data_IF_484123073168
#
_entry.id   IF_484123073168
#
_cell.length_a   1.000
_cell.length_b   1.000
_cell.length_c   1.000
_cell.angle_alpha   90.00
_cell.angle_beta   90.00
_cell.angle_gamma   90.00
#
_symmetry.space_group_name_H-M   'P 1'
#
loop_
_entity.id
_entity.type
_entity.pdbx_description
1 polymer ?
#
# COMPACT_ATOMS: atom_id res chain seq x y z
N UNK A 1 -25.17 3.20 16.59
CA UNK A 1 -24.38 2.49 15.53
C UNK A 1 -22.98 2.68 15.67
N UNK A 2 -22.19 1.32 14.82
CA UNK A 2 -20.82 1.53 15.80
C UNK A 2 -19.78 2.53 14.83
N UNK A 3 -18.71 2.82 14.86
CA UNK A 3 -17.95 3.44 14.21
C UNK A 3 -17.59 2.94 12.99
N UNK A 4 -17.70 1.43 12.28
CA UNK A 4 -17.90 0.60 11.43
C UNK A 4 -18.79 0.90 10.84
N UNK A 5 -19.48 0.51 11.06
CA UNK A 5 -21.02 0.81 10.03
C UNK A 5 -21.37 1.97 9.59
N UNK A 6 -20.39 3.56 10.48
CA UNK A 6 -20.53 4.65 9.79
C UNK A 6 -19.09 4.86 8.91
N UNK A 7 -18.20 4.43 9.07
CA UNK A 7 -17.44 3.96 7.88
C UNK A 7 -17.51 3.25 6.60
N UNK A 8 -18.51 1.80 6.66
CA UNK A 8 -18.79 1.38 5.52
C UNK A 8 -19.90 2.38 5.16
N UNK A 9 -20.96 3.05 5.90
CA UNK A 9 -22.11 3.80 4.81
C UNK A 9 -21.31 4.98 4.61
N UNK A 10 -20.13 5.18 4.77
CA UNK A 10 -19.36 6.33 4.04
C UNK A 10 -18.86 6.40 3.01
N UNK A 11 -18.60 5.09 2.87
CA UNK A 11 -17.75 4.12 1.80
C UNK A 11 -18.70 3.77 0.20
N UNK A 12 -20.01 3.81 1.29
CA UNK A 12 -21.18 3.15 -0.16
C UNK A 12 -22.13 4.76 -0.87
N UNK A 13 -21.67 5.77 -0.08
CA UNK A 13 -22.49 6.69 -0.58
C UNK A 13 -21.18 7.88 -1.87
N UNK A 14 -20.42 7.15 -1.70
CA UNK A 14 -19.25 7.85 -2.63
C UNK A 14 -18.57 9.29 -2.64
N UNK A 15 -18.63 9.55 -1.26
CA UNK A 15 -18.12 10.28 -0.87
C UNK A 15 -16.80 10.51 -0.72
N UNK A 16 -15.92 10.90 -2.16
CA UNK A 16 -14.98 11.34 -2.13
C UNK A 16 -15.08 12.15 -1.12
N UNK A 17 -14.09 12.60 -0.30
CA UNK A 17 -14.08 14.03 0.66
C UNK A 17 -12.98 14.98 0.06
N UNK A 18 -13.74 15.91 -0.47
CA UNK A 18 -12.91 16.69 -1.26
C UNK A 18 -12.23 16.90 -0.26
N UNK A 19 -10.77 16.80 -0.84
CA UNK A 19 -9.82 18.19 -0.66
C UNK A 19 -9.77 19.10 0.42
N UNK A 20 -9.39 18.76 1.92
CA UNK A 20 -9.51 20.36 2.06
C UNK A 20 -8.50 21.17 1.73
N UNK A 21 -9.40 22.66 1.20
CA UNK A 21 -9.07 24.17 0.90
C UNK A 21 -8.00 24.37 1.82
N UNK A 22 -6.94 23.74 1.90
CA UNK A 22 -5.68 24.18 2.25
C UNK A 22 -4.13 24.16 1.54
N UNK A 23 -4.15 25.53 1.66
CA UNK A 23 -2.84 26.38 1.19
C UNK A 23 -1.81 25.69 0.13
N UNK A 24 -1.81 25.16 -0.72
CA UNK A 24 -0.83 25.14 -1.83
C UNK A 24 -1.61 25.51 -2.85
N UNK A 25 -2.29 25.55 -3.28
CA UNK A 25 -3.47 25.87 -4.71
C UNK A 25 -2.38 26.21 -6.19
N UNK A 26 -0.90 27.15 -5.25
CA UNK A 26 -0.06 27.51 -6.85
C UNK A 26 1.31 26.55 -7.07
N UNK A 27 1.20 25.20 -5.97
CA UNK A 27 2.76 24.64 -6.33
C UNK A 27 2.47 24.19 -7.53
N UNK A 28 3.55 24.99 -8.58
CA UNK A 28 3.63 24.41 -9.76
C UNK A 28 4.77 22.55 -9.57
N UNK A 29 4.54 22.43 -11.44
CA UNK A 29 5.55 20.95 -11.43
C UNK A 29 6.70 21.34 -11.14
N UNK A 30 7.47 22.34 -11.38
CA UNK A 30 9.17 22.69 -11.02
C UNK A 30 9.17 22.65 -10.05
N UNK A 31 8.60 23.56 -8.89
CA UNK A 31 8.90 23.61 -7.65
C UNK A 31 8.66 22.10 -6.91
N UNK A 32 7.46 21.32 -7.49
CA UNK A 32 7.48 19.97 -7.11
C UNK A 32 8.98 19.11 -7.20
N UNK A 33 9.04 19.41 -8.72
CA UNK A 33 10.35 18.19 -9.00
C UNK A 33 11.77 18.96 -7.85
N UNK A 34 11.48 20.20 -7.41
CA UNK A 34 12.79 20.75 -7.13
C UNK A 34 12.56 20.05 -5.59
N UNK A 35 11.65 20.30 -4.99
CA UNK A 35 11.54 19.54 -3.39
C UNK A 35 11.69 18.00 -3.61
N UNK A 36 11.38 17.53 -4.88
CA UNK A 36 11.54 15.87 -5.07
C UNK A 36 12.08 15.45 -6.04
N UNK A 37 13.51 15.88 -6.50
CA UNK A 37 14.38 15.31 -7.68
C UNK A 37 14.74 14.28 -7.68
N UNK A 38 13.60 12.94 -7.90
CA UNK A 38 13.52 11.75 -8.29
C UNK A 38 12.15 11.86 -8.72
N UNK A 39 11.40 12.81 -9.39
CA UNK A 39 10.48 12.98 -10.02
C UNK A 39 10.93 13.42 -11.92
N UNK A 40 11.87 14.30 -11.96
CA UNK A 40 12.66 14.52 -12.71
C UNK A 40 12.62 13.79 -14.10
N UNK A 41 13.09 12.03 -13.82
CA UNK A 41 12.81 11.03 -14.60
C UNK A 41 11.84 11.10 -15.60
N UNK A 42 10.69 11.56 -15.00
CA UNK A 42 9.19 11.02 -15.06
C UNK A 42 8.86 12.05 -16.10
N UNK A 43 9.59 13.37 -16.13
CA UNK A 43 8.50 14.24 -16.82
C UNK A 43 10.09 14.98 -17.78
N UNK A 44 10.86 14.17 -17.77
CA UNK A 44 11.98 14.71 -18.78
C UNK A 44 11.72 15.07 -20.32
N UNK A 45 9.98 14.15 -20.83
CA UNK A 45 10.12 14.40 -21.91
C UNK A 45 8.05 14.37 -22.62
N UNK A 46 8.24 15.14 -20.86
CA UNK A 46 6.55 15.45 -21.20
C UNK A 46 6.10 16.27 -22.30
N UNK A 47 5.33 16.53 -22.99
CA UNK A 47 4.98 16.87 -24.13
C UNK A 47 4.62 18.56 -24.00
N UNK A 48 4.53 19.46 -24.70
CA UNK A 48 4.82 20.61 -24.37
C UNK A 48 3.09 21.27 -23.68
N UNK A 49 2.01 20.21 -24.86
CA UNK A 49 0.93 20.56 -24.21
C UNK A 49 0.30 20.26 -23.02
N UNK A 50 1.42 19.16 -21.79
CA UNK A 50 0.66 18.92 -21.24
C UNK A 50 1.20 19.88 -19.68
N UNK A 51 1.88 21.07 -19.89
CA UNK A 51 2.96 21.58 -19.28
C UNK A 51 1.71 22.46 -18.21
N UNK A 52 0.44 23.00 -19.01
CA UNK A 52 -1.09 23.41 -18.62
C UNK A 52 -1.85 22.34 -18.44
N UNK A 53 -2.11 20.91 -18.48
CA UNK A 53 -3.03 20.39 -18.15
C UNK A 53 -3.14 19.13 -17.11
N UNK A 54 -2.29 19.57 -16.21
CA UNK A 54 -1.46 18.88 -15.23
C UNK A 54 -2.67 19.26 -13.49
N UNK A 55 -2.66 19.23 -12.33
CA UNK A 55 -3.42 19.28 -11.20
C UNK A 55 -2.40 18.59 -10.49
N UNK A 56 -2.03 19.49 -9.37
CA UNK A 56 -1.30 19.40 -8.38
C UNK A 56 -2.28 18.71 -6.87
N UNK A 57 -2.59 17.71 -6.34
CA UNK A 57 -3.55 17.97 -5.41
C UNK A 57 -2.91 16.98 -4.00
N UNK A 58 -2.86 17.71 -2.83
CA UNK A 58 -2.64 17.18 -1.84
C UNK A 58 -3.47 16.89 -0.68
N UNK A 59 -3.29 15.45 -0.51
CA UNK A 59 -4.57 14.91 0.19
C UNK A 59 -4.11 14.17 2.08
N UNK A 60 -4.82 14.38 2.99
CA UNK A 60 -4.53 14.10 4.22
C UNK A 60 -4.40 12.48 4.55
N UNK A 61 -3.89 12.54 5.37
CA UNK A 61 -4.44 10.60 5.82
C UNK A 61 -5.40 9.87 6.08
N UNK A 62 -5.81 8.47 5.58
CA UNK A 62 -6.78 8.28 5.53
C UNK A 62 -8.22 8.72 4.59
N UNK A 63 -7.28 9.19 3.36
CA UNK A 63 -8.17 9.80 2.32
C UNK A 63 -8.04 8.97 0.90
N UNK A 64 -9.19 8.46 0.64
CA UNK A 64 -9.71 7.61 -0.36
C UNK A 64 -9.54 8.03 -2.06
N UNK A 65 -8.06 7.92 -2.48
CA UNK A 65 -7.82 8.85 -3.67
C UNK A 65 -7.86 7.88 -5.01
N UNK A 66 -8.48 7.07 -4.63
CA UNK A 66 -9.31 5.99 -6.05
C UNK A 66 -10.26 4.62 -4.95
N UNK A 67 -11.25 4.91 -5.70
CA UNK A 67 -12.25 3.54 -5.16
C UNK A 67 -12.72 2.47 -6.03
N UNK A 68 -12.48 1.28 -6.00
CA UNK A 68 -12.68 0.06 -6.15
C UNK A 68 -14.25 0.16 -6.90
N UNK A 69 -14.41 -0.02 -8.83
CA UNK A 69 -15.66 -0.43 -9.46
C UNK A 69 -15.69 0.70 -9.87
N UNK A 70 -14.99 2.19 -9.75
CA UNK A 70 -15.38 3.60 -10.21
C UNK A 70 -14.56 3.15 -11.64
N UNK A 71 -15.02 4.58 -12.46
CA UNK A 71 -14.73 4.71 -14.07
C UNK A 71 -13.64 5.37 -13.19
N UNK A 72 -12.22 5.18 -14.21
CA UNK A 72 -10.79 5.88 -13.60
C UNK A 72 -10.82 6.78 -15.08
N UNK A 73 -10.96 8.29 -14.85
CA UNK A 73 -10.37 9.15 -16.15
C UNK A 73 -9.22 9.96 -15.45
N UNK A 74 -8.64 9.51 -14.56
CA UNK A 74 -7.33 10.55 -14.20
C UNK A 74 -6.09 9.60 -14.16
N UNK A 75 -5.03 9.75 -14.54
CA UNK A 75 -3.67 9.23 -13.77
C UNK A 75 -3.31 9.64 -13.13
N UNK A 76 -2.37 9.49 -11.59
CA UNK A 76 -1.40 10.15 -10.70
C UNK A 76 0.03 9.67 -10.98
N UNK A 77 0.70 10.42 -10.62
CA UNK A 77 1.87 9.95 -10.24
C UNK A 77 2.12 10.68 -8.66
N UNK A 78 2.35 9.78 -7.70
CA UNK A 78 2.36 9.93 -6.32
C UNK A 78 3.63 10.42 -6.12
N UNK A 79 3.92 12.09 -6.00
CA UNK A 79 5.38 12.17 -5.63
C UNK A 79 5.86 12.18 -4.32
N UNK A 80 5.16 12.46 -3.16
CA UNK A 80 4.87 12.58 -1.54
C UNK A 80 4.43 11.77 -0.68
N UNK A 81 4.59 11.20 0.62
CA UNK A 81 3.15 10.52 0.95
C UNK A 81 3.56 9.11 0.72
N UNK A 82 3.00 8.38 1.90
CA UNK A 82 2.67 6.63 1.87
C UNK A 82 1.22 6.70 1.29
N UNK A 83 0.70 5.42 0.60
CA UNK A 83 -0.25 4.76 0.43
C UNK A 83 -0.37 3.28 0.51
N UNK A 84 -1.50 2.77 0.78
CA UNK A 84 -2.17 1.63 0.26
C UNK A 84 -3.20 1.35 -0.41
N UNK A 85 -3.11 0.08 -1.00
CA UNK A 85 -3.90 -0.52 -2.14
C UNK A 85 -4.75 -1.70 -1.75
N UNK A 86 -5.59 -1.23 -1.58
CA UNK A 86 -6.91 -2.49 -0.52
C UNK A 86 -8.03 -2.76 -1.73
N UNK A 87 -8.52 -4.27 -1.44
CA UNK A 87 -9.57 -4.88 -1.96
C UNK A 87 -10.29 -5.03 -0.84
N UNK A 88 -11.70 -4.69 -1.09
CA UNK A 88 -12.72 -4.71 -0.26
C UNK A 88 -13.98 -5.79 -0.89
N UNK A 89 -14.30 -6.43 -0.04
CA UNK A 89 -14.90 -7.57 -0.46
C UNK A 89 -16.62 -7.43 0.31
N UNK A 90 -17.66 -7.97 -0.55
CA UNK A 90 -18.89 -8.11 -0.08
C UNK A 90 -19.20 -8.04 1.05
N UNK A 91 -18.51 -9.31 1.88
CA UNK A 91 -18.43 -9.41 3.43
C UNK A 91 -18.02 -8.81 4.24
N UNK A 92 -17.82 -7.17 3.93
CA UNK A 92 -17.01 -6.06 4.34
C UNK A 92 -15.40 -6.27 4.97
N UNK A 93 -15.00 -7.93 4.36
CA UNK A 93 -13.65 -7.64 4.50
C UNK A 93 -12.84 -6.88 3.85
N UNK A 94 -11.49 -6.03 4.38
CA UNK A 94 -10.27 -5.67 3.52
C UNK A 94 -9.29 -6.09 3.56
N UNK A 95 -8.60 -6.33 2.32
CA UNK A 95 -7.20 -7.14 2.30
C UNK A 95 -6.28 -5.79 1.65
N UNK A 96 -5.82 -5.93 2.48
CA UNK A 96 -4.23 -4.89 1.73
C UNK A 96 -3.43 -5.74 1.04
N UNK A 97 -3.18 -5.40 -0.11
CA UNK A 97 -2.44 -6.01 -1.66
C UNK A 97 -1.16 -5.67 -1.11
N UNK A 98 -0.77 -4.67 -0.92
CA UNK A 98 0.25 -3.76 -0.63
C UNK A 98 0.61 -2.15 -0.02
N UNK A 99 1.21 -1.90 0.61
CA UNK A 99 1.50 -0.41 1.14
C UNK A 99 2.86 -0.06 0.31
N UNK A 100 2.84 0.91 -0.13
CA UNK A 100 3.44 1.68 -1.36
C UNK A 100 4.32 3.06 -0.85
N UNK A 101 5.20 3.55 -1.31
CA UNK A 101 6.20 4.64 -1.34
C UNK A 101 6.48 5.71 -2.32
N UNK A 102 6.68 6.80 -2.32
CA UNK A 102 7.04 7.41 -3.74
C UNK A 102 8.58 6.73 -4.22
N UNK A 103 8.24 7.32 -5.69
CA UNK A 103 7.19 7.35 -6.32
C UNK A 103 6.32 6.40 -7.09
N UNK A 104 5.32 6.24 -6.69
CA UNK A 104 3.89 5.53 -7.30
C UNK A 104 2.99 5.98 -8.14
N UNK A 105 2.21 5.43 -8.89
CA UNK A 105 1.36 5.60 -9.46
C UNK A 105 0.07 5.54 -9.17
N UNK A 106 -1.23 6.14 -9.70
CA UNK A 106 -2.56 5.58 -9.63
C UNK A 106 -3.51 5.75 -10.87
N UNK A 107 -3.69 4.78 -11.18
CA UNK A 107 -4.71 4.34 -12.68
C UNK A 107 -3.60 3.88 -13.46
N UNK A 108 -2.39 3.32 -13.48
CA UNK A 108 -1.81 2.64 -14.82
C UNK A 108 -2.15 1.60 -14.84
N UNK A 109 -2.14 0.46 -14.09
CA UNK A 109 -2.59 -0.69 -13.88
C UNK A 109 -4.09 -0.87 -14.93
N UNK A 110 -4.62 0.10 -14.35
CA UNK A 110 -6.17 0.20 -15.01
C UNK A 110 -5.95 0.82 -16.28
N UNK A 111 -5.29 1.61 -16.76
CA UNK A 111 -5.19 1.84 -18.27
C UNK A 111 -4.71 1.06 -19.12
N UNK A 112 -3.27 0.75 -18.42
CA UNK A 112 -2.53 0.16 -19.85
C UNK A 112 -3.17 -1.51 -19.60
N UNK A 113 -3.94 -2.11 -18.87
CA UNK A 113 -4.54 -3.35 -19.17
C UNK A 113 -6.52 -3.02 -19.88
N UNK A 114 -6.00 -1.33 -20.42
CA UNK A 114 -7.53 -1.04 -20.95
C UNK A 114 -8.95 -1.41 -20.30
N UNK A 115 -8.36 -1.42 -19.10
CA UNK A 115 -9.91 -1.57 -18.36
C UNK A 115 -10.51 0.20 -18.23
N UNK A 116 -11.94 0.08 -18.34
CA UNK A 116 -12.43 1.35 -17.68
C UNK A 116 -13.04 1.76 -16.12
N UNK A 117 -12.64 0.39 -15.23
CA UNK A 117 -12.67 0.10 -13.92
C UNK A 117 -11.74 0.03 -13.32
N UNK A 118 -11.39 0.44 -11.79
CA UNK A 118 -10.35 0.04 -11.12
C UNK A 118 -10.94 -1.37 -10.48
N UNK A 119 -9.97 -2.63 -10.34
CA UNK A 119 -10.61 -3.18 -9.40
C UNK A 119 -9.85 -3.35 -7.59
N UNK A 120 -9.47 -1.74 -7.42
CA UNK A 120 -8.66 -1.97 -5.87
C UNK A 120 -9.09 -0.54 -5.51
N UNK A 121 -9.20 -0.27 -4.39
CA UNK A 121 -9.21 0.88 -3.76
C UNK A 121 -7.69 1.54 -3.21
N UNK A 122 -7.73 2.92 -3.42
CA UNK A 122 -6.61 3.37 -3.18
C UNK A 122 -6.85 4.24 -1.92
N UNK A 123 -5.72 4.24 -0.87
CA UNK A 123 -5.94 4.94 0.29
C UNK A 123 -4.73 5.46 0.44
N UNK A 124 -4.51 6.60 1.06
CA UNK A 124 -3.80 7.40 1.81
C UNK A 124 -3.11 6.85 3.44
N UNK A 125 -2.24 6.98 3.60
CA UNK A 125 -1.66 6.41 4.81
C UNK A 125 -0.55 7.64 5.97
N UNK A 126 0.02 8.51 4.94
CA UNK A 126 0.50 10.18 5.49
C UNK A 126 -0.26 11.18 4.36
N UNK A 127 -0.07 12.45 4.94
CA UNK A 127 0.06 13.66 3.75
C UNK A 127 0.41 12.86 2.65
N UNK A 128 -0.19 13.13 1.26
CA UNK A 128 0.55 12.50 0.59
C UNK A 128 -0.15 13.98 -1.04
N UNK A 129 1.13 13.79 -2.01
CA UNK A 129 0.89 14.58 -2.83
C UNK A 129 0.94 13.79 -4.39
N UNK A 130 -0.13 14.19 -4.99
CA UNK A 130 -0.26 13.89 -6.37
C UNK A 130 -0.29 14.11 -7.60
N UNK A 131 0.41 14.49 -8.33
CA UNK A 131 0.45 14.88 -9.80
C UNK A 131 -0.50 14.12 -10.41
N UNK A 132 -2.28 14.70 -11.07
CA UNK A 132 -2.56 14.42 -12.28
C UNK A 132 -2.63 14.59 -13.77
N UNK A 133 -2.81 14.10 -14.52
CA UNK A 133 -3.20 14.22 -15.47
C UNK A 133 -4.44 13.22 -16.18
N UNK A 134 -5.18 13.90 -16.73
CA UNK A 134 -6.28 13.15 -17.93
C UNK A 134 -5.99 11.90 -18.38
N UNK A 135 -7.37 10.98 -18.20
CA UNK A 135 -6.46 9.52 -18.77
C UNK A 135 -6.19 9.92 -20.23
N UNK A 136 -7.14 10.31 -20.82
CA UNK A 136 -6.61 10.56 -22.51
C UNK A 136 -5.00 11.28 -22.25
N UNK A 137 -4.71 12.54 -21.73
CA UNK A 137 -3.38 12.90 -21.96
C UNK A 137 -2.36 11.94 -21.60
N UNK A 138 -2.46 11.02 -20.45
CA UNK A 138 -1.48 9.81 -19.81
C UNK A 138 -1.47 8.47 -21.25
N UNK A 139 -2.87 8.78 -21.94
CA UNK A 139 -2.59 7.50 -23.02
C UNK A 139 -2.01 7.96 -24.33
N UNK A 140 -2.12 9.43 -24.55
CA UNK A 140 -1.50 10.08 -25.50
C UNK A 140 0.21 10.09 -25.60
N UNK A 141 0.52 10.36 -24.18
CA UNK A 141 1.62 10.70 -23.98
C UNK A 141 2.77 9.40 -23.59
N UNK A 142 2.06 8.35 -23.23
CA UNK A 142 2.61 7.29 -22.82
C UNK A 142 3.13 6.70 -24.02
N UNK A 143 2.28 6.54 -25.11
CA UNK A 143 3.05 5.70 -26.45
C UNK A 143 3.93 6.86 -27.12
N UNK A 144 4.26 7.81 -26.91
CA UNK A 144 5.37 8.44 -27.77
C UNK A 144 6.36 8.66 -26.72
N UNK A 145 6.29 8.90 -25.56
CA UNK A 145 7.83 8.43 -24.62
C UNK A 145 8.19 7.43 -23.82
N UNK A 146 9.10 6.97 -24.55
CA UNK A 146 9.58 5.56 -23.64
C UNK A 146 10.22 5.63 -22.83
N UNK A 147 10.64 6.76 -22.34
CA UNK A 147 11.25 6.39 -21.15
C UNK A 147 10.06 6.29 -19.92
N UNK A 148 8.97 7.45 -19.59
CA UNK A 148 7.68 6.97 -19.30
C UNK A 148 7.50 5.53 -19.00
N UNK A 149 7.75 4.57 -20.33
CA UNK A 149 6.65 3.94 -20.74
C UNK A 149 7.72 2.50 -20.04
N UNK A 150 8.95 3.08 -20.29
CA UNK A 150 9.85 1.99 -19.10
C UNK A 150 9.20 2.35 -17.74
N UNK A 151 9.72 3.39 -17.22
CA UNK A 151 9.37 3.43 -15.48
C UNK A 151 8.15 2.72 -15.38
N UNK A 152 7.22 2.71 -15.65
CA UNK A 152 5.81 2.26 -15.18
C UNK A 152 5.77 0.66 -15.97
N UNK A 153 6.42 0.48 -16.85
CA UNK A 153 6.47 -0.66 -16.77
C UNK A 153 7.18 -1.90 -16.27
N UNK A 154 8.40 -0.79 -15.80
CA UNK A 154 9.21 -1.65 -14.35
C UNK A 154 8.53 -1.34 -13.01
N UNK A 155 7.79 -0.59 -12.95
CA UNK A 155 7.16 -0.44 -11.56
C UNK A 155 5.74 -1.71 -11.55
N UNK A 156 5.29 -1.51 -12.80
CA UNK A 156 3.97 -2.62 -12.39
C UNK A 156 4.71 -4.17 -12.23
N UNK A 157 5.73 -4.57 -13.54
CA UNK A 157 6.38 -5.94 -12.96
C UNK A 157 7.12 -6.01 -12.12
N UNK A 158 7.83 -4.97 -11.28
CA UNK A 158 7.93 -5.26 -9.58
C UNK A 158 7.32 -5.49 -9.42
N UNK A 159 6.00 -4.73 -8.69
CA UNK A 159 4.99 -5.00 -7.84
C UNK A 159 4.47 -6.80 -8.41
N UNK A 160 4.17 -6.75 -9.51
CA UNK A 160 3.97 -8.15 -9.92
C UNK A 160 4.91 -9.17 -9.20
N UNK A 161 6.16 -9.05 -10.01
CA UNK A 161 7.22 -10.09 -9.07
C UNK A 161 6.79 -10.00 -7.42
N UNK A 162 6.74 -9.51 -6.60
CA UNK A 162 6.65 -9.14 -5.27
C UNK A 162 5.17 -9.47 -4.78
N UNK A 163 4.15 -9.57 -5.70
CA UNK A 163 3.05 -10.00 -5.26
C UNK A 163 2.83 -11.77 -5.55
N UNK A 164 3.97 -12.32 -6.73
CA UNK A 164 3.62 -13.61 -6.94
C UNK A 164 3.88 -14.28 -5.89
N UNK A 165 5.08 -14.00 -5.36
CA UNK A 165 5.21 -14.75 -3.88
C UNK A 165 4.26 -15.16 -3.04
N UNK A 166 3.76 -13.64 -2.43
CA UNK A 166 3.05 -13.54 -1.54
C UNK A 166 1.41 -14.30 -2.06
N UNK A 167 0.82 -14.21 -3.13
CA UNK A 167 -0.06 -15.13 -3.51
C UNK A 167 -0.19 -16.53 -3.30
N UNK A 168 0.89 -17.38 -3.75
CA UNK A 168 1.63 -18.54 -3.67
C UNK A 168 1.34 -19.04 -1.92
N UNK A 169 1.92 -18.22 -1.04
CA UNK A 169 2.73 -18.66 0.47
C UNK A 169 0.99 -18.45 0.88
N UNK A 170 -0.02 -17.33 0.73
CA UNK A 170 -1.16 -17.52 1.31
C UNK A 170 -1.92 -18.61 0.67
N UNK A 171 -2.03 -19.41 -0.10
CA UNK A 171 -2.67 -20.77 -0.61
C UNK A 171 -2.43 -21.83 0.08
N UNK A 172 -1.14 -21.66 0.40
CA UNK A 172 -0.18 -23.09 0.71
C UNK A 172 0.11 -23.50 2.16
N UNK A 173 0.34 -22.22 2.77
CA UNK A 173 1.04 -21.94 3.99
C UNK A 173 0.02 -21.48 5.48
N UNK A 174 0.09 -22.76 5.90
CA UNK A 174 -0.66 -22.32 7.27
C UNK A 174 -0.67 -20.89 8.13
N UNK A 175 -1.75 -20.32 8.84
CA UNK A 175 -1.38 -19.06 9.64
C UNK A 175 -0.59 -18.92 10.15
N UNK A 176 -0.38 -19.99 11.14
CA UNK A 176 1.02 -19.30 11.88
C UNK A 176 2.57 -19.51 11.00
N UNK A 177 2.80 -19.70 10.03
CA UNK A 177 3.59 -19.48 9.46
C UNK A 177 3.68 -18.37 8.76
N UNK A 178 2.41 -17.74 8.28
CA UNK A 178 2.38 -16.69 7.41
C UNK A 178 2.04 -15.55 8.48
N UNK A 179 1.84 -15.43 9.94
CA UNK A 179 1.99 -14.59 10.82
C UNK A 179 3.50 -14.16 11.33
N UNK A 180 4.11 -15.40 11.34
CA UNK A 180 5.67 -15.31 11.90
C UNK A 180 6.27 -15.00 10.77
N UNK A 181 6.43 -15.35 9.50
CA UNK A 181 6.86 -14.46 8.30
C UNK A 181 6.94 -13.25 8.20
N UNK A 182 5.63 -12.73 8.34
CA UNK A 182 5.76 -11.00 8.76
C UNK A 182 6.47 -10.82 9.98
N UNK A 183 5.93 -11.26 11.13
CA UNK A 183 6.68 -11.04 12.13
C UNK A 183 8.41 -10.49 11.85
N UNK A 184 8.53 -11.71 11.35
CA UNK A 184 10.32 -11.45 10.85
C UNK A 184 10.87 -10.50 9.99
N UNK A 185 9.92 -10.16 8.45
CA UNK A 185 10.07 -9.15 7.79
C UNK A 185 9.78 -8.38 9.03
N UNK A 186 9.07 -7.99 9.91
CA UNK A 186 9.03 -6.35 10.60
C UNK A 186 10.05 -6.38 11.17
N UNK A 187 10.65 -7.33 11.65
CA UNK A 187 11.78 -7.15 12.74
C UNK A 187 12.99 -6.93 11.84
N UNK A 188 13.29 -7.70 10.99
CA UNK A 188 14.47 -7.33 10.36
C UNK A 188 14.69 -5.70 9.82
N UNK A 189 13.21 -5.59 9.60
CA UNK A 189 13.05 -4.06 9.20
C UNK A 189 13.42 -2.92 9.83
N UNK A 190 13.13 -3.37 11.13
CA UNK A 190 13.13 -2.42 12.57
C UNK A 190 14.26 -2.43 12.94
N UNK A 191 14.96 -3.42 12.26
CA UNK A 191 16.72 -3.57 12.50
C UNK A 191 16.84 -4.00 14.22
N UNK A 192 16.50 -5.46 14.47
CA UNK A 192 16.48 -6.48 15.38
C UNK A 192 17.82 -6.68 15.82
N UNK A 193 18.47 -6.75 14.82
CA UNK A 193 20.04 -7.45 14.97
C UNK A 193 21.00 -6.07 15.79
N UNK A 194 20.35 -4.97 15.84
CA UNK A 194 20.95 -3.78 16.32
C UNK A 194 20.36 -3.52 18.02
N UNK A 195 19.22 -4.25 17.97
CA UNK A 195 18.18 -3.94 19.50
C UNK A 195 18.34 -5.08 20.51
N UNK A 196 17.99 -5.26 21.27
CA UNK A 196 17.98 -6.38 22.37
C UNK A 196 16.27 -6.81 21.82
N UNK A 197 15.58 -5.25 21.57
CA UNK A 197 13.79 -6.23 21.02
C UNK A 197 13.45 -5.26 20.82
N UNK A 198 12.51 -5.61 19.87
CA UNK A 198 11.46 -4.70 18.87
C UNK A 198 10.19 -4.85 19.35
N UNK A 199 9.10 -3.87 19.31
CA UNK A 199 7.93 -3.55 18.94
C UNK A 199 6.90 -3.71 18.08
N UNK A 200 6.35 -4.09 17.17
CA UNK A 200 5.26 -3.93 16.35
C UNK A 200 4.18 -3.06 16.84
N UNK A 201 4.08 -2.11 16.23
CA UNK A 201 3.35 -0.81 16.39
C UNK A 201 2.09 -0.73 15.67
N UNK A 202 1.78 -2.32 15.42
CA UNK A 202 0.32 -2.42 14.80
C UNK A 202 -0.36 -2.85 15.21
N UNK A 203 -1.62 -2.36 15.00
CA UNK A 203 -3.46 -2.59 15.49
C UNK A 203 -3.16 -4.47 15.42
N UNK A 204 -4.35 -4.67 15.85
CA UNK A 204 -4.93 -6.21 15.47
C UNK A 204 -5.88 -6.07 13.82
N UNK A 205 -6.16 -5.14 13.44
CA UNK A 205 -6.70 -4.63 12.58
C UNK A 205 -5.87 -4.84 11.47
N UNK A 206 -4.96 -4.01 11.31
CA UNK A 206 -3.89 -3.42 10.58
C UNK A 206 -3.10 -4.92 10.19
N UNK A 207 -2.93 -5.64 11.32
CA UNK A 207 -2.27 -7.10 11.16
C UNK A 207 -3.19 -8.27 10.51
N UNK A 208 -4.52 -8.25 10.60
CA UNK A 208 -5.54 -9.19 10.14
C UNK A 208 -5.58 -9.08 8.55
N UNK A 209 -5.23 -7.12 8.02
CA UNK A 209 -5.48 -6.58 6.56
C UNK A 209 -4.29 -7.03 5.83
N UNK A 210 -3.26 -6.66 6.76
CA UNK A 210 -1.87 -6.83 5.92
C UNK A 210 -1.57 -8.69 5.86
N UNK A 211 -1.39 -9.47 6.81
CA UNK A 211 -1.51 -10.89 7.09
C UNK A 211 -2.72 -11.81 5.94
N UNK A 212 -3.95 -11.00 5.90
CA UNK A 212 -5.23 -11.77 5.15
C UNK A 212 -5.01 -13.01 6.04
N UNK A 213 -5.13 -12.78 7.39
CA UNK A 213 -5.62 -14.04 8.22
C UNK A 213 -6.82 -13.06 9.09
N UNK A 214 -7.93 -14.13 9.35
CA UNK A 214 -9.51 -13.85 9.78
C UNK A 214 -8.71 -13.49 10.96
N UNK A 215 -9.45 -12.39 11.65
CA UNK A 215 -9.72 -11.93 12.89
C UNK A 215 -10.05 -13.09 14.21
N UNK A 216 -10.48 -14.16 14.41
CA UNK A 216 -10.41 -14.92 15.26
C UNK A 216 -9.01 -16.01 14.88
N UNK A 217 -8.69 -16.22 13.68
CA UNK A 217 -7.26 -16.65 13.63
C UNK A 217 -6.72 -16.55 13.83
N UNK A 218 -6.40 -14.81 13.73
CA UNK A 218 -5.08 -13.93 14.40
C UNK A 218 -4.99 -14.13 15.90
N UNK A 219 -5.76 -13.97 16.66
CA UNK A 219 -5.61 -14.20 18.00
C UNK A 219 -5.52 -15.56 18.47
N UNK A 220 -5.93 -16.71 17.78
CA UNK A 220 -5.28 -18.06 18.05
C UNK A 220 -3.74 -18.56 17.24
N UNK A 221 -3.31 -17.80 16.39
CA UNK A 221 -2.28 -17.83 15.95
C UNK A 221 -0.92 -17.13 16.51
N UNK A 222 -1.87 -15.63 17.16
CA UNK A 222 -0.62 -15.17 18.17
C UNK A 222 -0.45 -15.47 19.89
N UNK A 223 -1.53 -16.54 20.13
CA UNK A 223 -1.84 -17.41 21.67
C UNK A 223 -0.51 -18.36 21.22
N UNK A 224 -0.60 -19.01 20.07
CA UNK A 224 0.22 -20.45 19.69
C UNK A 224 1.98 -19.56 19.46
N UNK A 225 1.80 -18.88 18.85
CA UNK A 225 3.40 -18.25 18.49
C UNK A 225 3.82 -18.21 19.92
N UNK A 226 2.69 -17.35 20.75
CA UNK A 226 3.79 -17.06 22.01
C UNK A 226 3.89 -17.61 22.77
N UNK A 227 2.79 -19.27 23.10
CA UNK A 227 3.03 -20.32 23.65
C UNK A 227 4.55 -21.30 23.27
N UNK A 228 4.45 -21.37 21.99
CA UNK A 228 5.89 -21.50 21.25
C UNK A 228 7.32 -20.91 21.41
N UNK A 229 7.01 -19.88 22.64
CA UNK A 229 8.16 -18.71 22.43
C UNK A 229 8.47 -17.77 22.16
N UNK A 230 8.11 -18.13 20.63
CA UNK A 230 8.68 -17.49 19.30
C UNK A 230 8.89 -15.66 19.16
N UNK A 231 7.41 -15.16 20.07
CA UNK A 231 7.37 -13.73 20.21
C UNK A 231 6.90 -13.94 21.70
N UNK A 232 6.46 -12.31 21.99
CA UNK A 232 6.20 -11.89 23.35
C UNK A 232 5.15 -10.74 23.46
N UNK A 233 4.20 -10.79 24.16
CA UNK A 233 3.18 -9.47 23.81
C UNK A 233 3.58 -8.30 25.18
N UNK A 234 3.65 -7.11 24.85
CA UNK A 234 3.93 -6.26 25.59
C UNK A 234 2.47 -5.36 25.34
N UNK A 235 2.06 -4.65 26.24
CA UNK A 235 0.97 -4.08 26.61
C UNK A 235 -0.30 -3.89 24.88
N UNK A 236 -0.55 -5.34 24.92
CA UNK A 236 -1.00 -6.16 23.74
C UNK A 236 -0.39 -5.94 22.44
N UNK A 237 0.69 -5.41 22.22
CA UNK A 237 1.32 -5.73 20.82
C UNK A 237 2.06 -6.46 20.53
N UNK A 238 2.73 -7.02 20.05
CA UNK A 238 3.76 -7.98 19.59
C UNK A 238 4.76 -7.50 20.01
N UNK A 239 5.89 -8.33 20.66
CA UNK A 239 6.99 -7.90 20.80
C UNK A 239 7.94 -9.15 20.93
N UNK A 240 9.50 -8.72 20.24
CA UNK A 240 10.18 -9.71 19.63
C UNK A 240 11.92 -9.30 20.16
N UNK A 241 12.32 -10.15 20.90
CA UNK A 241 13.62 -10.03 21.54
C UNK A 241 14.91 -10.94 20.37
N UNK A 242 16.22 -10.27 20.39
CA UNK A 242 17.04 -11.28 19.14
C UNK A 242 16.90 -12.31 19.29
N UNK A 243 16.38 -13.08 20.66
CA UNK A 243 16.82 -14.63 20.68
C UNK A 243 15.67 -15.10 20.09
N UNK A 244 14.50 -14.63 20.55
CA UNK A 244 12.93 -15.24 19.73
C UNK A 244 13.56 -14.94 18.51
N UNK A 245 14.01 -13.82 17.57
CA UNK A 245 14.13 -13.82 16.02
C UNK A 245 14.65 -14.68 15.95
N UNK A 246 16.18 -14.89 16.33
CA UNK A 246 16.60 -16.49 16.14
C UNK A 246 16.13 -17.66 15.88
N UNK A 247 15.62 -17.77 17.36
CA UNK A 247 14.72 -18.92 17.32
C UNK A 247 13.38 -18.98 16.36
N UNK A 248 12.86 -18.10 16.08
CA UNK A 248 11.86 -17.78 14.96
C UNK A 248 12.39 -18.31 13.68
N UNK A 249 13.61 -17.53 13.13
CA UNK A 249 14.13 -18.24 12.20
C UNK A 249 14.49 -19.79 11.61
N UNK A 250 14.69 -20.28 12.76
CA UNK A 250 14.87 -21.78 13.05
C UNK A 250 14.27 -22.77 12.86
N UNK A 251 12.97 -22.14 13.43
CA UNK A 251 11.60 -23.05 13.89
C UNK A 251 10.45 -22.74 13.02
N UNK A 252 10.57 -21.50 12.17
CA UNK A 252 9.45 -21.04 11.17
C UNK A 252 9.42 -22.42 10.13
N UNK A 253 10.29 -23.09 9.72
CA UNK A 253 9.59 -24.18 8.73
C UNK A 253 9.35 -25.71 9.30
N UNK A 254 9.07 -25.17 10.58
CA UNK A 254 8.44 -26.31 11.33
C UNK A 254 6.26 -26.00 11.02
N UNK A 255 6.09 -24.84 10.97
CA UNK A 255 4.93 -24.47 10.63
C UNK A 255 4.65 -24.98 9.37
N UNK A 256 5.36 -25.33 8.25
CA UNK A 256 4.66 -25.21 7.01
C UNK A 256 4.18 -26.64 6.74
N UNK A 257 4.45 -27.92 7.46
CA UNK A 257 4.41 -29.16 7.55
C UNK A 257 2.70 -29.84 8.38
N UNK A 258 2.19 -28.52 8.98
CA UNK A 258 1.45 -29.07 9.69
C UNK A 258 -0.18 -28.87 8.98
#
# INVERSE_FOLDING_TARGET
MSDRKMRYARRKTGFVIAPRKESRENMTLEELIEEVPALAPYFEHMPEELHNRYTIRVYPPGTIIHQKDYKLEKFGIIAKGEHRVINEFQNGNVFMIEKNKPIDFVGEVTILAGMEKTSVTIETLTETTVVYFSRKDFEDWIVKDIQLLRLVAHKIAYKLYRSSYNRGARLFYPPNFLLLDYILKQAAHLGIERKKEIIIQKTRQELYEECGITVKTLGRTISKLKEDGVISLKKGKIAMTLEQYHLAQKTIHHYVNY
#
